data_IF_595728587697
#
_entry.id   IF_595728587697
#
_cell.length_a   1.000
_cell.length_b   1.000
_cell.length_c   1.000
_cell.angle_alpha   90.00
_cell.angle_beta   90.00
_cell.angle_gamma   90.00
#
_symmetry.space_group_name_H-M   'P 1'
#
loop_
_entity.id
_entity.type
_entity.pdbx_description
1 polymer ?
#
# COMPACT_ATOMS: atom_id res chain seq x y z
N UNK A 1 -10.31 -3.30 -11.44
CA UNK A 1 -10.16 -2.25 -9.92
C UNK A 1 -11.52 -2.41 -9.38
N UNK A 2 -11.85 -2.62 -7.83
CA UNK A 2 -13.35 -2.87 -7.25
C UNK A 2 -13.47 -0.87 -6.68
N UNK A 3 -14.41 -0.65 -6.28
CA UNK A 3 -14.36 0.68 -5.92
C UNK A 3 -15.20 0.69 -4.47
N UNK A 4 -14.93 1.85 -3.53
CA UNK A 4 -15.22 1.41 -2.49
C UNK A 4 -15.45 2.87 -2.41
N UNK A 5 -16.51 2.95 -1.06
CA UNK A 5 -16.59 4.70 -0.38
C UNK A 5 -16.20 4.79 0.79
N UNK A 6 -15.92 6.31 0.79
CA UNK A 6 -14.93 6.30 1.81
C UNK A 6 -15.70 6.00 3.18
N UNK A 7 -16.92 6.01 3.09
CA UNK A 7 -18.02 5.28 4.49
C UNK A 7 -17.44 4.24 4.58
N UNK A 8 -17.69 3.37 3.85
CA UNK A 8 -17.17 1.94 3.89
C UNK A 8 -15.62 1.70 4.52
N UNK A 9 -15.00 2.27 3.94
CA UNK A 9 -13.59 2.46 4.38
C UNK A 9 -12.95 2.86 5.78
N UNK A 10 -14.27 3.94 6.01
CA UNK A 10 -14.05 4.37 7.76
C UNK A 10 -14.91 3.61 8.26
N UNK A 11 -16.18 2.70 8.14
CA UNK A 11 -16.42 1.93 8.74
C UNK A 11 -15.89 0.36 9.36
N UNK A 12 -15.11 -0.17 8.06
CA UNK A 12 -14.40 -1.07 7.98
C UNK A 12 -13.06 -0.66 8.76
N UNK A 13 -12.57 -0.10 9.26
CA UNK A 13 -11.16 0.74 9.77
C UNK A 13 -11.64 0.37 11.58
N UNK A 14 -12.47 1.40 11.49
CA UNK A 14 -12.94 1.57 13.11
C UNK A 14 -13.91 0.32 13.50
N UNK A 15 -14.30 -0.69 12.51
CA UNK A 15 -14.84 -2.31 12.86
C UNK A 15 -13.26 -3.36 13.79
N UNK A 16 -12.43 -2.88 12.76
CA UNK A 16 -10.98 -3.33 13.22
C UNK A 16 -10.26 -2.72 14.32
N UNK A 17 -11.00 -1.75 15.06
CA UNK A 17 -10.27 -1.28 15.97
C UNK A 17 -8.99 -0.21 15.73
N UNK A 18 -9.21 -0.68 14.13
CA UNK A 18 -7.99 0.94 14.02
C UNK A 18 -8.03 2.15 13.59
N UNK A 19 -7.17 3.12 13.90
CA UNK A 19 -8.00 5.00 14.01
C UNK A 19 -7.93 5.15 12.57
N UNK A 20 -8.98 5.99 12.45
CA UNK A 20 -9.37 6.78 11.14
C UNK A 20 -8.68 7.89 11.60
N UNK A 21 -8.35 8.97 11.27
CA UNK A 21 -7.60 10.07 11.45
C UNK A 21 -8.97 11.32 11.22
N UNK A 22 -9.52 12.20 12.15
CA UNK A 22 -10.25 12.98 11.63
C UNK A 22 -9.63 14.57 12.15
N UNK A 23 -8.71 14.65 12.50
CA UNK A 23 -7.98 15.79 13.54
C UNK A 23 -7.99 17.11 12.50
N UNK A 24 -8.09 16.85 11.43
CA UNK A 24 -8.23 18.63 10.56
C UNK A 24 -7.31 18.71 9.19
N UNK A 25 -7.40 19.14 8.75
CA UNK A 25 -7.12 19.79 7.30
C UNK A 25 -5.60 18.55 7.05
N UNK A 26 -5.72 17.87 5.96
CA UNK A 26 -4.48 16.97 5.56
C UNK A 26 -4.24 16.09 5.93
N UNK A 27 -4.66 15.49 7.59
CA UNK A 27 -4.82 14.65 8.68
C UNK A 27 -5.10 13.10 7.89
N UNK A 28 -4.14 12.47 7.24
CA UNK A 28 -4.37 11.80 6.08
C UNK A 28 -4.60 10.41 6.17
N UNK A 29 -5.85 9.67 5.80
CA UNK A 29 -5.57 8.08 5.78
C UNK A 29 -5.42 7.39 4.92
N UNK A 30 -4.38 6.75 4.55
CA UNK A 30 -3.46 5.55 3.41
C UNK A 30 -3.98 4.86 3.87
N UNK A 31 -4.93 4.12 3.48
CA UNK A 31 -5.11 2.69 2.95
C UNK A 31 -5.17 1.67 1.57
N UNK A 32 -4.16 0.87 1.89
CA UNK A 32 -4.28 -0.72 1.01
C UNK A 32 -5.27 -1.13 0.98
N UNK A 33 -6.17 -1.74 0.08
CA UNK A 33 -6.89 -2.59 -0.23
C UNK A 33 -6.95 -3.77 -1.18
N UNK A 34 -6.38 -4.73 -0.69
CA UNK A 34 -6.35 -6.25 -1.31
C UNK A 34 -7.38 -6.73 -2.38
N UNK A 35 -7.07 -6.78 -3.19
CA UNK A 35 -8.35 -7.58 -3.98
C UNK A 35 -8.36 -9.08 -3.35
N UNK A 36 -8.82 -9.92 -2.25
CA UNK A 36 -9.39 -11.01 -2.06
C UNK A 36 -10.35 -11.91 -2.94
N UNK A 37 -10.31 -11.29 -4.09
CA UNK A 37 -11.04 -12.44 -4.67
C UNK A 37 -10.72 -13.44 -5.49
N UNK A 38 -9.51 -13.19 -5.73
CA UNK A 38 -7.97 -14.39 -5.91
C UNK A 38 -7.69 -14.95 -5.26
N UNK A 39 -8.21 -14.70 -3.74
CA UNK A 39 -7.49 -15.46 -2.43
C UNK A 39 -5.98 -15.03 -2.92
N UNK A 40 -5.14 -16.06 -2.60
CA UNK A 40 -3.85 -16.27 -2.82
C UNK A 40 -3.06 -16.68 -4.04
N UNK A 41 -3.35 -16.48 -5.33
CA UNK A 41 -2.94 -16.59 -6.59
C UNK A 41 -2.28 -15.64 -6.94
N UNK A 42 -1.14 -15.64 -7.51
CA UNK A 42 -0.35 -14.57 -7.97
C UNK A 42 -0.63 -13.88 -9.29
N UNK A 43 -1.49 -13.13 -9.08
CA UNK A 43 -2.56 -12.61 -10.55
C UNK A 43 -1.23 -11.91 -11.51
N UNK A 44 -0.18 -11.53 -11.13
CA UNK A 44 0.94 -10.12 -11.22
C UNK A 44 0.18 -8.76 -12.18
N UNK A 45 -1.08 -8.49 -11.43
CA UNK A 45 -2.05 -8.10 -12.00
C UNK A 45 -1.99 -6.49 -11.23
N UNK A 46 -1.77 -5.12 -11.66
CA UNK A 46 -2.40 -3.55 -10.62
C UNK A 46 -3.95 -3.86 -10.26
N UNK A 47 -4.50 -5.18 -9.72
CA UNK A 47 -5.67 -5.48 -9.21
C UNK A 47 -6.21 -4.75 -8.11
N UNK A 48 -4.92 -4.60 -7.30
CA UNK A 48 -5.82 -3.81 -5.50
C UNK A 48 -6.15 -2.11 -5.63
N UNK A 49 -6.56 -1.93 -4.71
CA UNK A 49 -6.71 -0.27 -4.64
C UNK A 49 -6.14 0.10 -3.67
N UNK A 50 -5.48 1.63 -3.53
CA UNK A 50 -4.71 2.68 -2.67
C UNK A 50 -5.57 3.55 -2.48
N UNK A 51 -6.01 3.98 -1.55
CA UNK A 51 -7.05 4.73 -1.50
C UNK A 51 -6.20 6.18 -0.39
N UNK A 52 -7.23 7.60 -0.34
CA UNK A 52 -6.50 8.78 0.46
C UNK A 52 -7.88 9.02 0.96
N UNK A 53 -7.88 9.62 2.01
CA UNK A 53 -9.01 10.40 2.52
C UNK A 53 -8.36 10.96 3.49
N UNK A 54 -8.74 12.69 3.17
CA UNK A 54 -8.91 13.77 4.06
C UNK A 54 -10.02 14.66 4.16
N UNK A 55 -9.57 15.84 5.34
CA UNK A 55 -10.21 17.00 5.18
C UNK A 55 -9.40 18.24 4.73
N UNK A 56 -10.13 18.88 3.30
CA UNK A 56 -9.56 20.23 2.97
C UNK A 56 -9.06 21.40 3.81
N UNK A 57 -8.96 22.45 3.13
CA UNK A 57 -8.71 23.66 3.73
C UNK A 57 -10.15 24.06 4.51
N UNK A 58 -11.14 23.64 3.75
CA UNK A 58 -12.34 24.13 4.22
C UNK A 58 -13.36 23.23 5.17
N UNK A 59 -12.43 22.05 5.71
CA UNK A 59 -12.94 21.18 6.49
C UNK A 59 -13.95 19.95 5.65
N UNK A 60 -13.67 20.10 4.22
CA UNK A 60 -14.61 19.17 3.60
C UNK A 60 -13.84 17.76 3.61
N UNK A 61 -14.35 16.70 3.36
CA UNK A 61 -13.85 15.42 2.96
C UNK A 61 -13.77 15.32 1.32
N UNK A 62 -12.43 15.22 1.11
CA UNK A 62 -12.07 14.26 0.06
C UNK A 62 -11.78 12.94 -0.19
N UNK A 63 -12.40 12.50 -0.85
CA UNK A 63 -11.31 10.91 -0.99
C UNK A 63 -10.95 10.48 -2.04
N UNK A 64 -9.80 9.65 -2.91
CA UNK A 64 -9.39 8.87 -4.07
C UNK A 64 -9.43 7.76 -4.10
N UNK A 65 -9.37 7.22 -4.90
CA UNK A 65 -9.42 5.21 -5.09
C UNK A 65 -7.91 5.58 -6.32
N UNK A 66 -6.91 5.08 -5.84
CA UNK A 66 -5.95 4.47 -7.25
C UNK A 66 -5.56 3.24 -7.41
N UNK A 67 -5.43 2.76 -8.60
CA UNK A 67 -4.95 1.54 -9.17
C UNK A 67 -3.68 1.10 -8.95
N UNK A 68 -3.59 0.26 -8.03
CA UNK A 68 -1.89 -0.35 -7.09
C UNK A 68 -1.81 -2.15 -7.08
N UNK A 69 -0.75 -2.27 -6.82
CA UNK A 69 -0.47 -3.60 -6.03
C UNK A 69 -0.12 -3.10 -4.58
N UNK A 70 -0.59 -4.29 -3.71
CA UNK A 70 -0.22 -4.27 -2.32
C UNK A 70 0.76 -6.08 -2.48
N UNK A 71 0.97 -6.42 -3.69
CA UNK A 71 1.77 -7.59 -3.41
C UNK A 71 2.56 -7.67 -4.17
N UNK A 72 3.80 -8.76 -3.98
CA UNK A 72 5.23 -8.78 -5.19
C UNK A 72 4.45 -8.82 -6.14
N UNK A 73 5.42 -9.01 -7.38
CA UNK A 73 5.23 -9.38 -9.15
C UNK A 73 5.82 -10.56 -8.96
N UNK A 74 4.88 -11.59 -10.23
CA UNK A 74 5.68 -12.75 -9.53
C UNK A 74 6.75 -13.22 -10.46
N UNK A 75 7.60 -12.15 -10.90
CA UNK A 75 9.21 -12.03 -11.22
C UNK A 75 9.89 -12.60 -10.23
N UNK A 76 9.26 -11.72 -8.48
CA UNK A 76 10.14 -12.24 -7.45
C UNK A 76 9.63 -13.20 -6.62
N UNK A 77 8.22 -13.49 -6.59
CA UNK A 77 7.77 -14.67 -6.19
C UNK A 77 8.99 -16.21 -6.92
N UNK A 78 8.99 -16.48 -8.14
CA UNK A 78 9.77 -17.12 -9.06
C UNK A 78 11.54 -16.41 -8.56
N UNK A 79 11.86 -15.39 -8.74
CA UNK A 79 13.54 -14.87 -8.38
C UNK A 79 13.81 -14.52 -6.88
N UNK A 80 13.00 -15.20 -6.22
CA UNK A 80 13.70 -14.74 -5.15
C UNK A 80 15.12 -14.10 -4.34
N UNK A 81 15.35 -12.93 -3.69
CA UNK A 81 16.55 -12.41 -3.30
C UNK A 81 16.88 -12.65 -1.65
N UNK A 82 15.67 -12.93 -1.02
CA UNK A 82 15.95 -13.26 0.13
C UNK A 82 15.87 -14.66 0.52
N UNK A 83 16.85 -15.55 1.27
CA UNK A 83 16.87 -16.33 1.53
C UNK A 83 15.39 -17.15 2.28
N UNK A 84 14.69 -16.36 2.73
CA UNK A 84 13.28 -16.85 3.77
C UNK A 84 12.44 -15.73 2.55
N UNK A 85 12.59 -16.12 1.61
CA UNK A 85 11.55 -15.90 0.28
C UNK A 85 10.88 -14.48 0.12
N UNK A 86 10.10 -13.93 -0.65
CA UNK A 86 9.29 -13.01 -1.04
C UNK A 86 8.47 -12.24 -0.01
N UNK A 87 8.79 -11.11 0.46
CA UNK A 87 7.75 -10.51 1.40
C UNK A 87 6.18 -9.51 1.14
N UNK A 88 5.23 -10.53 1.70
CA UNK A 88 4.12 -9.90 1.63
C UNK A 88 3.54 -9.07 2.44
N UNK A 89 3.36 -7.96 2.22
CA UNK A 89 2.64 -7.51 3.87
C UNK A 89 1.27 -8.13 4.02
N UNK A 90 1.56 -8.05 5.79
CA UNK A 90 0.53 -8.58 6.58
C UNK A 90 -0.71 -7.66 6.60
N UNK A 91 -2.26 -7.92 6.06
CA UNK A 91 -2.97 -6.75 6.95
C UNK A 91 -2.94 -6.16 7.80
N UNK A 92 -3.30 -5.08 8.18
CA UNK A 92 -2.92 -4.71 9.69
C UNK A 92 -2.93 -3.02 9.32
N UNK A 93 -2.75 -2.13 10.74
CA UNK A 93 -2.87 -0.49 10.56
C UNK A 93 -0.65 -0.47 11.16
N UNK A 94 0.24 -0.11 10.48
CA UNK A 94 1.19 0.42 10.83
C UNK A 94 1.18 1.78 10.72
N UNK A 95 1.49 1.96 12.39
CA UNK A 95 1.03 3.73 13.08
C UNK A 95 2.74 4.45 12.65
N UNK A 96 2.96 5.33 11.62
CA UNK A 96 3.87 5.69 11.64
C UNK A 96 4.79 4.82 11.05
N UNK A 97 4.24 4.33 10.01
CA UNK A 97 5.33 3.78 9.27
C UNK A 97 6.03 4.12 8.67
N UNK A 98 6.03 5.30 7.71
CA UNK A 98 6.11 5.74 6.62
C UNK A 98 6.87 6.83 6.42
N UNK A 99 7.64 7.46 5.65
CA UNK A 99 7.79 9.11 5.82
C UNK A 99 8.55 9.28 4.05
N UNK A 100 8.50 9.94 3.90
CA UNK A 100 8.49 10.79 2.73
C UNK A 100 10.06 10.63 2.57
N UNK A 101 10.50 10.18 1.55
CA UNK A 101 12.35 9.94 1.27
C UNK A 101 12.25 9.84 -0.38
N UNK A 102 13.77 9.57 -0.19
CA UNK A 102 14.49 8.91 -1.38
C UNK A 102 14.38 7.34 -1.85
N UNK A 103 13.23 6.98 -2.88
CA UNK A 103 13.05 5.43 -3.63
C UNK A 103 14.33 5.05 -3.97
N UNK A 104 15.15 4.08 -3.76
CA UNK A 104 16.54 3.78 -4.09
C UNK A 104 17.15 5.00 -5.01
N UNK A 105 17.29 6.03 -3.83
CA UNK A 105 18.01 7.11 -3.86
C UNK A 105 17.56 8.28 -5.36
N UNK A 106 16.66 7.84 -5.68
CA UNK A 106 16.33 8.06 -7.05
C UNK A 106 14.98 9.48 -7.24
N UNK A 107 14.04 9.18 -6.50
CA UNK A 107 12.93 10.01 -6.25
C UNK A 107 12.24 10.31 -5.16
N UNK A 108 11.24 11.29 -4.64
CA UNK A 108 10.65 11.19 -3.79
C UNK A 108 9.74 10.08 -3.73
N UNK A 109 8.94 9.90 -2.22
CA UNK A 109 8.24 8.37 -2.23
C UNK A 109 8.17 8.02 -0.79
N UNK A 110 6.71 7.74 -0.56
CA UNK A 110 6.32 7.06 1.25
C UNK A 110 7.69 5.67 0.95
N UNK A 111 8.58 5.77 1.67
CA UNK A 111 9.93 4.96 2.55
C UNK A 111 9.44 4.46 3.83
N UNK A 112 9.58 3.39 3.70
CA UNK A 112 9.44 2.72 5.13
C UNK A 112 10.84 3.19 6.03
N UNK A 113 9.53 3.36 7.28
CA UNK A 113 10.79 3.50 8.30
C UNK A 113 10.60 3.17 9.52
N UNK A 114 9.66 2.58 10.35
CA UNK A 114 8.93 1.48 11.15
C UNK A 114 9.11 0.15 10.48
N UNK A 115 9.15 -1.03 11.39
CA UNK A 115 8.78 -2.42 11.44
C UNK A 115 7.21 -2.42 10.71
N UNK A 116 7.40 -3.46 9.68
CA UNK A 116 6.20 -3.78 9.35
C UNK A 116 5.84 -5.30 9.52
N UNK A 117 4.95 -5.59 9.53
CA UNK A 117 4.82 -7.74 9.57
C UNK A 117 4.66 -7.89 8.03
N UNK A 118 5.28 -9.02 7.31
CA UNK A 118 4.90 -9.63 6.32
C UNK A 118 4.86 -10.72 6.56
N UNK A 119 3.94 -11.62 5.53
CA UNK A 119 4.43 -13.12 5.31
C UNK A 119 5.79 -13.33 4.43
N UNK A 120 6.18 -14.36 4.55
CA UNK A 120 7.30 -14.65 3.33
C UNK A 120 6.77 -16.08 3.08
N UNK A 121 7.02 -15.97 1.35
CA UNK A 121 6.71 -17.13 0.57
C UNK A 121 7.97 -17.52 -0.22
N UNK A 122 8.18 -18.27 -0.32
CA UNK A 122 9.85 -19.26 -0.77
C UNK A 122 9.69 -20.18 -1.31
N UNK A 123 8.49 -20.98 -1.82
CA UNK A 123 8.65 -22.02 -2.85
C UNK A 123 8.29 -22.18 -4.14
N UNK A 124 7.92 -20.95 -4.42
CA UNK A 124 8.44 -20.64 -5.78
C UNK A 124 7.28 -21.23 -6.92
N UNK A 125 6.25 -21.27 -6.00
CA UNK A 125 4.63 -21.73 -7.05
C UNK A 125 4.22 -20.49 -7.23
N UNK A 126 2.59 -20.61 -8.00
CA UNK A 126 1.74 -19.52 -8.56
C UNK A 126 1.02 -18.98 -7.33
N UNK A 127 1.09 -19.02 -5.80
CA UNK A 127 0.78 -19.15 -4.76
C UNK A 127 1.39 -18.39 -3.67
N UNK A 128 0.83 -17.12 -3.17
CA UNK A 128 1.64 -16.77 -2.16
C UNK A 128 1.04 -17.71 -0.65
N UNK A 129 2.37 -18.01 0.06
CA UNK A 129 2.09 -18.33 1.23
C UNK A 129 1.93 -17.27 2.21
N UNK A 130 0.49 -17.42 2.79
CA UNK A 130 0.05 -16.10 3.55
C UNK A 130 -0.50 -17.27 5.11
N UNK A 131 1.00 -17.86 5.06
CA UNK A 131 0.83 -18.72 6.62
C UNK A 131 1.80 -17.46 8.07
N UNK A 132 0.70 -17.64 9.36
CA UNK A 132 0.97 -16.75 10.30
C UNK A 132 2.31 -17.65 11.31
N UNK A 133 2.67 -18.81 10.61
CA UNK A 133 4.19 -19.14 10.82
C UNK A 133 5.08 -18.74 10.26
N UNK A 134 5.19 -18.24 8.77
CA UNK A 134 6.07 -17.51 8.59
C UNK A 134 6.38 -16.44 8.40
N UNK A 135 5.67 -15.29 9.64
CA UNK A 135 5.97 -13.74 9.48
C UNK A 135 6.48 -13.22 10.18
N UNK A 136 7.22 -12.60 9.80
CA UNK A 136 8.60 -11.84 10.19
C UNK A 136 7.76 -10.05 10.81
N UNK A 137 8.50 -9.83 11.05
CA UNK A 137 8.36 -8.35 11.39
C UNK A 137 9.88 -7.78 11.53
N UNK A 138 9.98 -6.56 10.71
CA UNK A 138 10.91 -5.97 9.99
C UNK A 138 11.35 -4.80 9.68
N UNK A 139 11.87 -3.78 9.47
CA UNK A 139 12.44 -2.97 8.16
C UNK A 139 12.87 -3.71 6.77
N UNK A 140 12.05 -3.60 5.65
CA UNK A 140 12.15 -4.74 4.59
C UNK A 140 12.56 -3.94 3.45
N UNK A 141 11.96 -2.58 3.86
CA UNK A 141 12.25 -1.51 2.69
C UNK A 141 10.63 -1.66 1.87
N UNK A 142 9.80 -1.69 2.04
CA UNK A 142 8.41 -1.58 1.93
C UNK A 142 7.82 -0.28 1.48
N UNK A 143 8.00 0.15 0.54
CA UNK A 143 7.31 1.55 0.22
C UNK A 143 6.54 1.17 -1.00
N UNK A 144 5.73 2.61 -0.43
CA UNK A 144 4.48 3.55 -1.56
C UNK A 144 5.80 4.07 -2.48
N UNK A 145 5.12 3.66 -3.66
CA UNK A 145 6.41 4.32 -4.75
C UNK A 145 5.50 3.91 -6.37
N UNK A 146 5.85 4.36 -7.12
CA UNK A 146 4.98 4.01 -8.85
C UNK A 146 6.25 2.87 -9.46
N UNK A 147 5.00 2.58 -10.49
CA UNK A 147 5.77 1.60 -11.36
C UNK A 147 6.57 2.85 -12.44
N UNK A 148 6.64 2.30 -14.01
CA UNK A 148 7.11 3.52 -15.11
C UNK A 148 6.36 4.65 -15.35
N UNK A 149 7.26 5.39 -16.27
CA UNK A 149 6.20 6.32 -17.10
C UNK A 149 5.74 6.20 -18.17
N UNK A 150 4.77 5.08 -17.89
CA UNK A 150 3.68 4.53 -18.59
C UNK A 150 2.20 5.38 -18.63
N UNK A 151 1.73 6.03 -19.95
CA UNK A 151 0.65 7.07 -19.91
C UNK A 151 -0.38 6.33 -19.46
N UNK A 152 -1.08 5.41 -19.69
CA UNK A 152 -1.53 4.46 -18.86
C UNK A 152 -1.75 3.50 -18.29
N UNK A 153 -0.31 3.71 -17.64
CA UNK A 153 -0.12 2.36 -16.38
C UNK A 153 0.30 1.24 -16.83
N UNK A 154 1.21 0.79 -15.98
CA UNK A 154 1.79 -0.75 -15.95
C UNK A 154 0.05 -1.85 -15.83
N UNK A 155 0.45 -2.48 -16.54
CA UNK A 155 -0.67 -3.66 -16.41
C UNK A 155 -0.21 -4.64 -15.84
N UNK A 156 0.73 -5.18 -15.72
CA UNK A 156 1.54 -6.53 -15.04
C UNK A 156 2.51 -5.69 -14.05
N UNK A 157 2.96 -6.88 -12.86
CA UNK A 157 3.54 -6.21 -11.65
C UNK A 157 5.16 -6.00 -11.90
N UNK A 158 5.22 -7.73 -12.20
CA UNK A 158 6.91 -7.99 -12.86
C UNK A 158 7.74 -7.49 -11.96
N UNK A 159 8.36 -6.54 -11.99
CA UNK A 159 9.54 -6.19 -11.16
C UNK A 159 9.27 -5.16 -10.12
N UNK A 160 8.21 -4.63 -10.74
CA UNK A 160 7.66 -3.36 -10.08
C UNK A 160 7.97 -3.22 -8.63
N UNK A 161 6.97 -4.64 -8.32
CA UNK A 161 6.77 -4.71 -6.81
C UNK A 161 7.62 -6.31 -6.28
N UNK A 162 9.04 -6.36 -5.21
CA UNK A 162 9.21 -7.04 -4.38
C UNK A 162 8.83 -7.51 -2.96
N UNK A 163 7.56 -6.78 -3.21
CA UNK A 163 6.53 -6.94 -1.89
C UNK A 163 6.27 -4.78 -1.40
N UNK A 164 6.58 -4.15 -2.02
CA UNK A 164 6.11 -2.77 -2.23
C UNK A 164 5.07 -2.66 -2.40
N UNK A 165 4.49 -1.33 -2.23
CA UNK A 165 2.83 -0.95 -2.25
C UNK A 165 3.11 0.17 -3.85
N UNK A 166 2.84 -0.44 -4.90
CA UNK A 166 2.95 -0.15 -6.43
C UNK A 166 1.63 0.80 -6.80
N UNK A 167 1.91 2.15 -7.20
CA UNK A 167 0.87 2.76 -8.46
C UNK A 167 1.00 2.49 -9.65
N UNK A 168 0.25 1.70 -10.58
CA UNK A 168 -0.26 1.61 -11.93
C UNK A 168 0.42 2.57 -12.71
N UNK A 169 0.31 3.87 -12.29
CA UNK A 169 0.14 4.84 -12.70
C UNK A 169 1.17 6.44 -12.62
N UNK A 170 2.01 7.21 -12.78
CA UNK A 170 2.61 7.61 -12.49
C UNK A 170 2.00 9.14 -12.35
N UNK A 171 0.84 9.59 -13.15
CA UNK A 171 -0.02 11.00 -13.01
C UNK A 171 -0.94 10.41 -11.35
N UNK A 172 -1.22 9.34 -11.18
CA UNK A 172 -1.98 9.11 -9.82
C UNK A 172 -1.03 9.09 -8.63
N UNK A 173 0.38 8.48 -8.54
CA UNK A 173 0.75 8.70 -7.53
C UNK A 173 1.87 10.05 -8.08
N UNK A 174 1.92 10.94 -8.38
CA UNK A 174 2.17 12.54 -8.32
C UNK A 174 1.11 13.27 -7.94
N UNK A 175 -0.07 13.10 -8.11
CA UNK A 175 -1.14 13.51 -7.02
C UNK A 175 -1.31 13.43 -5.79
N UNK A 176 -1.05 11.82 -5.70
CA UNK A 176 -0.79 10.91 -4.24
C UNK A 176 0.70 11.79 -2.95
N UNK A 177 1.33 12.16 -4.34
CA UNK A 177 2.64 12.57 -3.54
C UNK A 177 2.05 14.45 -2.98
N UNK A 178 1.59 14.90 -4.07
CA UNK A 178 1.67 16.41 -3.95
C UNK A 178 0.41 16.50 -2.62
N UNK A 179 -0.75 15.41 -2.26
CA UNK A 179 -1.11 15.70 -1.36
C UNK A 179 -0.54 15.28 0.19
N UNK A 180 0.76 14.16 0.10
CA UNK A 180 1.75 13.90 1.34
C UNK A 180 2.50 14.62 1.50
N UNK A 181 3.28 15.80 0.71
CA UNK A 181 3.55 17.09 0.98
C UNK A 181 3.09 17.63 1.75
N UNK A 182 1.51 18.18 1.05
CA UNK A 182 0.56 19.34 2.00
C UNK A 182 0.53 18.89 3.49
N UNK A 183 0.28 17.68 3.87
CA UNK A 183 -0.11 16.43 4.81
C UNK A 183 1.00 16.78 5.43
N UNK A 184 2.51 16.11 4.95
CA UNK A 184 3.53 16.89 5.54
C UNK A 184 4.14 18.04 6.41
N UNK A 185 3.63 19.00 5.89
CA UNK A 185 4.02 20.58 6.46
C UNK A 185 3.08 20.84 7.38
N UNK A 186 1.63 20.33 7.41
CA UNK A 186 0.93 20.37 8.58
C UNK A 186 1.05 19.52 10.01
N UNK A 187 1.20 17.80 9.24
CA UNK A 187 1.50 16.84 10.44
C UNK A 187 3.04 16.40 10.87
N UNK A 188 3.82 17.13 10.00
CA UNK A 188 5.33 16.28 10.23
C UNK A 188 5.55 14.91 9.17
N UNK A 189 6.51 14.45 9.21
CA UNK A 189 6.89 13.79 8.33
C UNK A 189 6.85 11.91 8.61
N UNK A 190 5.60 11.89 9.28
CA UNK A 190 4.89 10.62 9.51
C UNK A 190 3.76 9.97 9.42
N UNK A 191 4.11 8.94 8.44
CA UNK A 191 2.59 8.88 7.66
C UNK A 191 1.83 7.45 8.42
N UNK A 192 0.84 6.66 8.71
CA UNK A 192 0.44 5.40 8.76
C UNK A 192 -0.29 5.06 7.85
N UNK A 193 0.57 3.66 7.33
CA UNK A 193 -0.34 2.82 6.38
C UNK A 193 -1.01 1.78 7.20
N UNK A 194 -1.92 1.59 5.73
CA UNK A 194 -2.86 0.61 6.68
C UNK A 194 -3.28 -0.11 5.40
N UNK A 195 -3.47 -1.77 5.48
CA UNK A 195 -4.00 -2.73 4.67
C UNK A 195 -4.74 -3.49 5.24
N UNK A 196 -5.95 -3.52 4.48
CA UNK A 196 -7.18 -4.28 4.84
C UNK A 196 -7.27 -5.79 3.21
N UNK A 197 -8.20 -6.35 3.32
CA UNK A 197 -8.92 -7.24 2.25
C UNK A 197 -9.84 -6.72 1.83
N UNK A 198 -10.19 -7.01 0.84
CA UNK A 198 -11.51 -6.61 0.38
C UNK A 198 -12.74 -7.19 0.52
N UNK A 199 -12.51 -8.24 0.89
CA UNK A 199 -13.56 -8.82 2.04
C UNK A 199 -13.88 -8.56 3.32
N UNK A 200 -12.78 -7.85 3.62
CA UNK A 200 -13.70 -7.06 4.96
C UNK A 200 -14.27 -6.18 5.05
N UNK A 201 -14.21 -5.38 3.85
CA UNK A 201 -15.10 -3.84 3.44
C UNK A 201 -16.79 -4.45 2.82
N UNK A 202 -17.50 -3.88 3.86
CA UNK A 202 -19.05 -4.24 3.39
C UNK A 202 -19.83 -3.27 2.92
#
# INVERSE_FOLDING_TARGET
>A
MQSFTREQVQETLEGKGYKYFTGGKYDVNIVGIRNSSTGDEITNKFDDTMTVSYKDEDGQWNYHEYKCTTDPGKYWAENIMNKDGVAIVKPGQYRGSHQVGLHQGKYKALCQRKPLKVYRDDNRDDHYDLDESSVQEGIFGINIHKAGKFVNGSTQIDKWSAGCQVFSKESDFNEFMELIHKAKDVWGNSFTYTLVDSSDIC
#
